data_IF_128538466263
#
_entry.id   IF_128538466263
#
_cell.length_a   1.000
_cell.length_b   1.000
_cell.length_c   1.000
_cell.angle_alpha   90.00
_cell.angle_beta   90.00
_cell.angle_gamma   90.00
#
_symmetry.space_group_name_H-M   'P 1'
#
loop_
_entity.id
_entity.type
_entity.pdbx_description
1 polymer ?
#
# COMPACT_ATOMS: atom_id res chain seq x y z
N UNK A 1 0.29 -1.83 20.31
CA UNK A 1 -0.91 -2.60 19.47
C UNK A 1 -2.03 -1.69 19.73
N UNK A 2 -2.79 -1.40 19.49
CA UNK A 2 -4.13 -0.75 19.56
C UNK A 2 -5.60 -1.88 20.30
N UNK A 3 -5.50 -0.93 21.73
CA UNK A 3 -6.49 -2.26 21.80
C UNK A 3 -7.88 -2.36 21.51
N UNK A 4 -8.14 -3.57 21.40
CA UNK A 4 -9.32 -4.24 20.38
C UNK A 4 -10.39 -4.52 21.48
N UNK A 5 -11.95 -4.38 20.65
CA UNK A 5 -12.74 -4.87 21.73
C UNK A 5 -13.62 -5.71 20.68
N UNK A 6 -14.47 -6.56 21.06
CA UNK A 6 -15.27 -7.35 20.06
C UNK A 6 -16.92 -6.70 19.80
N UNK A 7 -17.29 -6.79 18.79
CA UNK A 7 -18.30 -5.91 18.05
C UNK A 7 -19.67 -6.73 17.71
N UNK A 8 -20.91 -7.12 18.14
CA UNK A 8 -21.62 -8.12 17.56
C UNK A 8 -22.58 -7.67 16.38
N UNK A 9 -22.70 -7.79 15.16
CA UNK A 9 -23.47 -7.39 14.21
C UNK A 9 -25.33 -8.89 14.68
N UNK A 10 -26.06 -7.82 14.97
CA UNK A 10 -26.90 -9.05 15.45
C UNK A 10 -28.11 -9.25 14.27
N UNK A 11 -27.45 -8.52 13.33
CA UNK A 11 -28.66 -9.13 11.82
C UNK A 11 -28.24 -10.20 11.50
N UNK A 12 -26.51 -10.41 11.49
CA UNK A 12 -25.49 -11.75 11.35
C UNK A 12 -25.49 -12.60 12.47
N UNK A 13 -26.14 -12.95 13.64
CA UNK A 13 -25.89 -13.23 14.46
C UNK A 13 -27.60 -14.13 14.19
N UNK A 14 -26.98 -15.96 14.25
CA UNK A 14 -27.55 -16.95 14.12
C UNK A 14 -27.83 -17.42 15.68
N UNK A 15 -27.83 -16.71 16.67
CA UNK A 15 -27.60 -17.59 17.99
C UNK A 15 -26.84 -18.88 18.06
N UNK A 16 -26.33 -19.42 17.73
CA UNK A 16 -25.14 -20.64 17.63
C UNK A 16 -24.56 -20.64 19.62
N UNK A 17 -24.85 -19.46 19.99
CA UNK A 17 -24.46 -19.02 21.29
C UNK A 17 -22.87 -19.50 21.31
N UNK A 18 -22.01 -19.65 20.45
CA UNK A 18 -20.97 -20.74 20.86
C UNK A 18 -19.63 -19.13 21.27
N UNK A 19 -19.60 -18.48 21.21
CA UNK A 19 -18.90 -17.08 21.56
C UNK A 19 -19.05 -16.86 23.18
N UNK A 20 -20.49 -17.67 24.16
CA UNK A 20 -20.27 -17.32 25.06
C UNK A 20 -19.97 -18.46 26.41
N UNK A 21 -18.94 -19.69 25.33
CA UNK A 21 -18.61 -20.85 26.05
C UNK A 21 -16.69 -20.59 25.90
N UNK A 22 -16.60 -19.74 25.18
CA UNK A 22 -15.29 -19.30 24.98
C UNK A 22 -14.30 -18.43 24.79
N UNK A 23 -15.27 -17.32 25.73
CA UNK A 23 -15.39 -16.29 26.57
C UNK A 23 -14.70 -16.30 27.45
N UNK A 24 -13.21 -16.01 27.75
CA UNK A 24 -12.92 -16.52 29.16
C UNK A 24 -13.16 -15.19 30.59
N UNK A 25 -13.82 -13.86 29.81
CA UNK A 25 -14.36 -12.94 30.75
C UNK A 25 -15.81 -12.97 30.75
N UNK A 26 -16.51 -14.04 30.20
CA UNK A 26 -18.08 -13.45 30.54
C UNK A 26 -18.42 -12.32 29.51
N UNK A 27 -17.45 -11.40 28.89
CA UNK A 27 -17.62 -10.48 28.09
C UNK A 27 -18.97 -10.68 26.54
N UNK A 28 -19.14 -11.72 26.61
CA UNK A 28 -20.44 -12.10 25.13
C UNK A 28 -21.27 -12.37 25.86
N UNK A 29 -21.90 -12.73 27.19
CA UNK A 29 -22.64 -13.24 28.20
C UNK A 29 -23.32 -11.74 28.61
N UNK A 30 -24.56 -11.51 27.72
CA UNK A 30 -25.25 -10.16 27.77
C UNK A 30 -26.82 -10.63 27.54
N UNK A 31 -27.76 -10.33 28.02
CA UNK A 31 -28.86 -10.87 27.64
C UNK A 31 -29.65 -10.03 26.62
N UNK A 32 -29.27 -8.48 26.46
CA UNK A 32 -29.18 -7.63 25.24
C UNK A 32 -28.38 -8.50 23.75
N UNK A 33 -27.96 -9.35 23.79
CA UNK A 33 -26.85 -9.67 22.54
C UNK A 33 -25.76 -8.76 22.39
N UNK A 34 -25.51 -7.98 23.08
CA UNK A 34 -24.70 -6.97 23.00
C UNK A 34 -23.23 -7.17 23.86
N UNK A 35 -22.06 -7.02 23.42
CA UNK A 35 -20.83 -7.67 23.81
C UNK A 35 -20.64 -6.40 25.23
N UNK A 36 -20.18 -7.00 25.99
CA UNK A 36 -20.06 -5.76 27.22
C UNK A 36 -18.51 -5.63 26.90
N UNK A 37 -18.58 -4.68 26.62
CA UNK A 37 -16.93 -3.93 26.14
C UNK A 37 -16.39 -3.47 27.37
N UNK A 38 -16.49 -3.39 28.74
CA UNK A 38 -15.34 -3.14 29.69
C UNK A 38 -14.94 -4.53 30.33
N UNK A 39 -15.96 -5.76 30.46
CA UNK A 39 -14.99 -7.08 30.14
C UNK A 39 -14.44 -7.22 29.14
N UNK A 40 -14.64 -6.56 28.17
CA UNK A 40 -13.39 -7.60 26.87
C UNK A 40 -11.87 -7.01 27.00
N UNK A 41 -11.44 -8.13 27.39
CA UNK A 41 -9.97 -7.83 26.94
C UNK A 41 -8.98 -8.14 25.68
N UNK A 42 -10.13 -7.95 24.40
CA UNK A 42 -9.58 -8.14 23.44
C UNK A 42 -8.72 -9.28 22.24
N UNK A 43 -9.22 -10.44 23.16
CA UNK A 43 -8.21 -11.56 22.95
C UNK A 43 -9.07 -12.01 21.63
N UNK A 44 -10.17 -12.21 21.13
CA UNK A 44 -10.89 -12.87 19.60
C UNK A 44 -11.46 -13.82 19.59
N UNK A 45 -11.34 -14.75 20.94
CA UNK A 45 -11.56 -16.40 20.91
C UNK A 45 -13.33 -16.46 20.07
N UNK A 46 -14.00 -15.33 20.67
CA UNK A 46 -15.75 -15.76 20.36
C UNK A 46 -16.00 -14.66 18.70
N UNK A 47 -14.80 -14.23 17.92
CA UNK A 47 -14.92 -14.02 16.82
C UNK A 47 -14.52 -15.14 15.79
N UNK A 48 -13.09 -15.52 15.90
CA UNK A 48 -13.07 -16.83 15.86
C UNK A 48 -13.68 -18.03 16.13
N UNK A 49 -14.27 -18.04 16.80
CA UNK A 49 -15.40 -19.00 17.27
C UNK A 49 -16.82 -18.97 16.24
N UNK A 50 -17.10 -17.77 16.00
CA UNK A 50 -18.23 -17.31 15.86
C UNK A 50 -18.68 -18.05 13.91
N UNK A 51 -19.61 -18.81 13.87
CA UNK A 51 -20.07 -19.60 12.57
C UNK A 51 -20.83 -18.52 11.70
N UNK A 52 -21.12 -18.04 12.12
CA UNK A 52 -21.76 -16.68 11.07
C UNK A 52 -21.10 -15.46 10.63
N UNK A 53 -19.77 -15.46 11.54
CA UNK A 53 -19.39 -14.74 11.41
C UNK A 53 -19.61 -13.04 11.79
N UNK A 54 -20.80 -13.04 12.65
CA UNK A 54 -21.49 -12.04 13.52
C UNK A 54 -20.35 -10.99 14.43
N UNK A 55 -19.23 -11.64 14.89
CA UNK A 55 -18.33 -10.82 15.60
C UNK A 55 -17.14 -10.32 15.11
N UNK A 56 -17.00 -9.30 15.09
CA UNK A 56 -15.53 -8.88 14.73
C UNK A 56 -14.92 -8.15 15.71
N UNK A 57 -13.48 -7.98 15.54
CA UNK A 57 -12.65 -7.31 16.23
C UNK A 57 -12.76 -5.58 16.02
N UNK A 58 -12.74 -4.97 16.65
CA UNK A 58 -12.68 -3.67 16.27
C UNK A 58 -11.76 -2.67 17.18
N UNK A 59 -11.14 -1.78 17.00
CA UNK A 59 -10.16 -0.91 18.16
C UNK A 59 -10.97 0.07 18.82
N UNK A 60 -10.74 -0.04 20.43
CA UNK A 60 -11.51 0.81 21.25
C UNK A 60 -11.72 1.92 21.43
N UNK A 61 -10.61 3.11 20.87
CA UNK A 61 -10.18 4.01 19.99
C UNK A 61 -10.31 4.22 18.55
N UNK A 62 -11.69 4.73 17.72
CA UNK A 62 -11.39 4.88 16.45
C UNK A 62 -10.51 5.69 16.18
N UNK A 63 -9.73 5.52 14.93
CA UNK A 63 -8.63 7.02 14.01
C UNK A 63 -9.54 8.17 14.04
N UNK A 64 -8.80 9.38 14.33
CA UNK A 64 -9.18 10.51 13.34
C UNK A 64 -9.72 10.20 11.97
N UNK A 65 -10.61 10.66 11.79
CA UNK A 65 -11.26 10.80 10.51
C UNK A 65 -10.55 10.93 9.46
N UNK A 66 -10.26 10.30 8.56
CA UNK A 66 -9.54 10.47 7.27
C UNK A 66 -9.52 11.92 6.36
N UNK A 67 -9.17 13.18 5.74
CA UNK A 67 -10.18 13.89 4.87
C UNK A 67 -10.40 13.28 3.61
N UNK A 68 -11.62 13.29 3.09
CA UNK A 68 -11.38 13.30 1.61
C UNK A 68 -11.12 14.27 1.05
N UNK A 69 -10.13 14.34 -0.13
CA UNK A 69 -9.82 15.38 -1.03
C UNK A 69 -10.98 16.10 -1.75
N UNK A 70 -11.01 17.59 -1.86
CA UNK A 70 -12.61 18.43 -2.67
C UNK A 70 -12.88 17.49 -4.04
N UNK A 71 -11.86 16.64 -4.66
CA UNK A 71 -12.41 16.54 -5.88
C UNK A 71 -12.97 15.12 -5.77
N UNK A 72 -12.72 14.15 -4.56
CA UNK A 72 -13.77 12.92 -4.43
C UNK A 72 -14.77 13.24 -3.92
N UNK A 73 -15.28 14.44 -2.92
CA UNK A 73 -16.14 15.05 -2.52
C UNK A 73 -16.79 15.46 -3.34
N UNK A 74 -16.20 16.39 -4.41
CA UNK A 74 -16.82 16.29 -5.77
C UNK A 74 -17.96 15.29 -6.57
N UNK A 75 -17.09 14.50 -7.07
CA UNK A 75 -17.49 13.20 -7.59
C UNK A 75 -18.47 12.41 -7.07
N UNK A 76 -18.43 12.27 -5.30
CA UNK A 76 -19.74 11.91 -4.63
C UNK A 76 -20.34 12.84 -4.15
N UNK A 77 -20.50 13.85 -4.83
CA UNK A 77 -22.09 14.96 -4.62
C UNK A 77 -22.52 14.81 -5.34
N UNK A 78 -21.81 14.55 -6.80
CA UNK A 78 -22.51 14.40 -8.15
C UNK A 78 -23.46 13.00 -8.57
N UNK A 79 -22.86 12.20 -8.04
CA UNK A 79 -23.38 10.85 -7.90
C UNK A 79 -24.71 10.64 -6.89
N UNK A 80 -24.63 11.28 -5.68
CA UNK A 80 -25.58 11.25 -5.12
C UNK A 80 -26.17 12.06 -5.41
N UNK A 81 -26.56 13.46 -6.09
CA UNK A 81 -27.11 14.20 -7.18
C UNK A 81 -27.79 12.87 -8.03
N UNK A 82 -27.40 12.28 -8.93
CA UNK A 82 -27.90 11.57 -9.77
C UNK A 82 -28.37 10.66 -9.45
N UNK A 83 -28.37 9.83 -8.15
CA UNK A 83 -28.97 8.84 -7.63
C UNK A 83 -30.25 9.27 -7.20
N UNK A 84 -30.39 10.63 -6.44
CA UNK A 84 -31.24 11.65 -6.02
C UNK A 84 -32.03 11.94 -7.55
N UNK A 85 -32.07 12.02 -8.74
CA UNK A 85 -32.92 12.34 -9.90
C UNK A 85 -33.05 11.34 -10.58
N UNK A 86 -32.35 9.78 -10.17
CA UNK A 86 -33.10 8.31 -10.60
C UNK A 86 -33.83 7.66 -9.75
N UNK A 87 -34.21 8.48 -8.06
CA UNK A 87 -35.03 8.32 -7.36
C UNK A 87 -36.58 8.81 -7.88
N UNK A 88 -35.93 10.26 -8.31
CA UNK A 88 -37.29 11.00 -8.69
C UNK A 88 -38.40 10.63 -10.08
N UNK A 89 -37.28 9.90 -10.93
CA UNK A 89 -37.83 9.65 -11.97
C UNK A 89 -38.44 8.30 -11.87
N UNK A 90 -37.91 7.16 -11.06
CA UNK A 90 -38.73 5.66 -10.26
C UNK A 90 -39.74 6.43 -10.07
N UNK A 91 -39.89 7.15 -9.04
CA UNK A 91 -41.38 7.64 -8.67
C UNK A 91 -41.98 8.24 -8.98
N UNK A 92 -41.36 8.92 -10.40
CA UNK A 92 -42.61 9.69 -11.73
C UNK A 92 -43.17 8.13 -12.36
N UNK A 93 -42.39 7.53 -12.63
CA UNK A 93 -43.14 6.27 -13.10
C UNK A 93 -44.12 5.20 -12.53
N UNK A 94 -43.41 4.81 -10.95
CA UNK A 94 -44.32 4.20 -10.45
C UNK A 94 -45.45 4.92 -10.44
N UNK A 95 -45.62 6.55 -10.00
CA UNK A 95 -47.26 7.04 -10.37
C UNK A 95 -47.93 6.95 -11.55
N UNK A 96 -47.19 6.93 -12.70
CA UNK A 96 -47.98 7.05 -14.11
C UNK A 96 -48.16 5.52 -15.10
N UNK A 97 -47.79 4.56 -14.35
CA UNK A 97 -48.46 3.21 -14.39
C UNK A 97 -49.13 2.85 -13.75
N UNK A 98 -50.10 1.63 -14.93
CA UNK A 98 -51.48 1.13 -14.45
C UNK A 98 -51.26 -0.56 -14.38
N UNK A 99 -49.36 -0.89 -14.41
CA UNK A 99 -48.68 -2.09 -14.27
C UNK A 99 -48.29 -2.38 -12.80
N UNK A 100 -49.16 -2.80 -11.99
CA UNK A 100 -49.03 -3.18 -10.55
C UNK A 100 -47.47 -3.53 -10.36
N UNK A 101 -47.18 -4.58 -11.22
CA UNK A 101 -45.44 -5.18 -11.27
C UNK A 101 -44.27 -4.49 -11.13
N UNK A 102 -44.93 -3.41 -12.30
CA UNK A 102 -43.92 -2.11 -12.73
C UNK A 102 -43.99 -1.13 -11.63
N UNK A 103 -45.55 -0.79 -11.00
CA UNK A 103 -45.38 0.29 -9.86
C UNK A 103 -44.70 -0.09 -8.73
N UNK A 104 -44.58 -1.24 -8.20
CA UNK A 104 -43.76 -1.99 -7.12
C UNK A 104 -42.51 -2.52 -7.31
N UNK A 105 -42.02 -2.33 -8.15
CA UNK A 105 -40.45 -2.66 -9.07
C UNK A 105 -40.64 -1.19 -9.10
N UNK A 106 -40.79 -0.27 -8.95
CA UNK A 106 -40.30 1.75 -9.31
C UNK A 106 -40.10 2.13 -7.61
N UNK A 107 -41.45 1.54 -7.18
CA UNK A 107 -41.35 2.10 -5.69
C UNK A 107 -40.06 1.45 -5.44
N UNK A 108 -39.44 -0.21 -5.14
CA UNK A 108 -38.32 -0.52 -4.48
C UNK A 108 -36.98 0.25 -5.55
N UNK A 109 -37.25 0.41 -6.62
CA UNK A 109 -36.38 1.56 -7.34
C UNK A 109 -35.83 2.60 -6.26
N UNK A 110 -36.94 3.39 -6.29
CA UNK A 110 -36.95 4.50 -5.52
C UNK A 110 -36.31 4.37 -4.14
N UNK A 111 -36.60 3.47 -3.92
CA UNK A 111 -35.99 3.19 -2.10
C UNK A 111 -34.12 2.97 -2.58
N UNK A 112 -34.05 2.01 -3.44
CA UNK A 112 -32.86 1.64 -3.34
C UNK A 112 -31.88 3.20 -3.51
N UNK A 113 -32.19 3.40 -4.88
CA UNK A 113 -31.38 4.90 -4.67
C UNK A 113 -31.39 5.56 -4.15
N UNK A 114 -32.36 6.29 -3.31
CA UNK A 114 -32.65 7.08 -1.89
C UNK A 114 -31.39 6.16 -0.87
N UNK A 115 -31.45 4.80 -0.65
CA UNK A 115 -30.27 4.89 0.62
C UNK A 115 -29.27 4.49 -0.27
N UNK A 116 -28.51 4.22 -1.33
CA UNK A 116 -27.38 4.93 -1.75
C UNK A 116 -26.66 6.57 -2.25
N UNK A 117 -28.08 7.12 -2.23
CA UNK A 117 -27.66 8.47 -2.52
C UNK A 117 -27.07 8.61 -0.83
N UNK A 118 -28.22 8.57 0.14
CA UNK A 118 -27.70 8.87 1.62
C UNK A 118 -26.60 7.93 1.79
N UNK A 119 -26.17 6.87 1.81
CA UNK A 119 -24.65 6.37 1.55
C UNK A 119 -23.27 7.20 1.55
N UNK A 120 -23.72 7.80 -0.19
CA UNK A 120 -22.60 8.44 -0.62
C UNK A 120 -22.64 9.75 -0.28
N UNK A 121 -23.49 10.32 0.37
CA UNK A 121 -23.72 11.64 1.11
C UNK A 121 -22.85 11.25 2.51
N UNK A 122 -23.01 10.76 3.06
CA UNK A 122 -22.31 9.88 4.39
C UNK A 122 -21.04 9.70 4.42
N UNK A 123 -20.37 9.20 3.09
CA UNK A 123 -19.29 8.70 2.54
C UNK A 123 -18.58 10.20 2.71
N UNK A 124 -19.32 11.23 1.80
CA UNK A 124 -18.78 12.19 0.74
C UNK A 124 -18.18 13.45 2.35
N UNK A 125 -18.71 13.37 3.39
CA UNK A 125 -18.28 13.54 4.43
C UNK A 125 -17.50 13.05 5.37
N UNK A 126 -17.80 11.32 4.89
CA UNK A 126 -17.41 10.63 6.11
C UNK A 126 -17.22 10.68 7.55
N UNK A 127 -18.82 10.00 7.75
CA UNK A 127 -19.44 9.92 9.23
C UNK A 127 -18.96 9.03 10.34
N UNK A 128 -17.69 9.17 10.94
CA UNK A 128 -17.57 8.23 12.06
C UNK A 128 -18.19 8.34 13.32
N UNK A 129 -18.89 7.87 13.88
CA UNK A 129 -19.83 8.38 15.52
C UNK A 129 -19.04 9.01 16.02
N UNK A 130 -17.78 9.03 16.36
CA UNK A 130 -16.20 10.12 17.05
C UNK A 130 -15.84 11.43 16.42
N UNK A 131 -16.71 11.72 15.02
CA UNK A 131 -16.06 12.45 14.17
C UNK A 131 -16.62 13.58 14.56
N UNK A 132 -15.77 14.86 13.78
CA UNK A 132 -16.17 16.18 14.22
C UNK A 132 -17.62 16.48 13.15
N UNK A 133 -17.73 15.64 12.22
CA UNK A 133 -18.79 16.06 11.41
C UNK A 133 -20.54 15.53 11.67
N UNK A 134 -20.09 14.52 12.85
CA UNK A 134 -21.06 13.65 13.57
C UNK A 134 -21.59 14.46 14.50
N UNK A 135 -20.79 15.06 15.24
CA UNK A 135 -21.00 16.53 15.94
C UNK A 135 -21.71 17.28 15.61
N UNK A 136 -20.69 18.31 14.91
CA UNK A 136 -21.97 19.15 13.94
C UNK A 136 -23.19 19.17 13.24
N UNK A 137 -23.69 17.66 13.19
CA UNK A 137 -24.82 17.11 12.39
C UNK A 137 -26.00 17.71 13.70
N UNK A 138 -24.94 16.70 15.00
CA UNK A 138 -25.94 16.54 16.10
C UNK A 138 -26.15 17.97 16.63
N UNK A 139 -25.45 19.17 16.73
CA UNK A 139 -25.23 20.33 16.71
C UNK A 139 -26.70 20.74 16.19
N UNK A 140 -26.19 20.94 14.79
CA UNK A 140 -27.22 21.42 13.93
C UNK A 140 -28.55 20.54 14.09
N UNK A 141 -28.65 19.66 14.27
CA UNK A 141 -30.12 18.87 14.60
C UNK A 141 -31.29 19.39 15.82
N UNK A 142 -29.99 19.45 16.85
CA UNK A 142 -30.43 20.38 18.25
C UNK A 142 -31.01 21.55 17.96
N UNK A 143 -30.38 22.57 17.33
CA UNK A 143 -30.69 23.59 16.95
C UNK A 143 -31.99 24.33 15.90
N UNK A 144 -31.93 23.31 14.87
CA UNK A 144 -32.63 23.08 13.93
C UNK A 144 -33.51 21.60 13.61
N UNK A 145 -34.67 21.49 14.76
CA UNK A 145 -34.55 19.95 14.82
C UNK A 145 -36.06 20.15 13.28
N UNK A 146 -35.62 18.73 12.71
CA UNK A 146 -36.36 18.16 11.19
C UNK A 146 -38.15 18.56 11.61
N UNK A 147 -38.73 18.47 12.41
CA UNK A 147 -39.97 18.24 12.76
C UNK A 147 -40.07 18.43 14.57
N UNK A 148 -41.31 19.05 14.99
CA UNK A 148 -41.58 19.21 16.45
C UNK A 148 -41.45 17.95 17.20
N UNK A 149 -41.41 16.61 16.62
CA UNK A 149 -41.47 15.31 17.22
C UNK A 149 -39.99 15.30 17.65
N UNK A 150 -39.52 15.75 16.76
CA UNK A 150 -37.87 15.41 16.78
C UNK A 150 -37.35 15.33 18.15
N UNK A 151 -36.73 13.99 18.97
CA UNK A 151 -36.28 14.15 20.21
C UNK A 151 -34.65 14.39 20.51
N UNK A 152 -35.31 15.68 20.41
CA UNK A 152 -33.86 17.11 20.86
C UNK A 152 -33.21 16.11 22.33
N UNK A 153 -33.79 15.70 23.24
CA UNK A 153 -32.77 15.82 24.35
C UNK A 153 -31.66 14.19 24.04
N UNK A 154 -32.46 13.13 22.89
CA UNK A 154 -31.46 12.26 22.89
C UNK A 154 -30.33 12.70 22.07
N UNK A 155 -30.47 13.56 21.21
CA UNK A 155 -29.85 14.41 20.61
C UNK A 155 -28.72 14.79 21.32
N UNK A 156 -29.04 15.45 22.59
CA UNK A 156 -27.94 16.02 23.29
C UNK A 156 -26.97 15.12 23.92
N UNK A 157 -28.04 13.66 24.64
CA UNK A 157 -27.62 12.89 25.43
C UNK A 157 -26.39 12.22 24.52
N UNK A 158 -26.41 11.66 23.29
CA UNK A 158 -26.03 11.36 22.34
C UNK A 158 -24.35 12.02 21.98
N UNK A 159 -24.55 13.37 22.22
CA UNK A 159 -23.48 14.51 22.13
C UNK A 159 -22.58 14.63 23.04
N UNK A 160 -23.26 14.49 24.20
CA UNK A 160 -22.51 13.58 25.51
C UNK A 160 -21.62 12.60 26.02
N UNK A 161 -22.09 11.68 25.47
CA UNK A 161 -21.89 10.15 25.02
C UNK A 161 -20.59 10.06 24.28
N UNK A 162 -20.93 10.55 23.22
CA UNK A 162 -19.83 10.24 22.45
C UNK A 162 -18.99 11.19 21.74
N UNK A 163 -17.18 10.59 22.50
CA UNK A 163 -16.31 11.05 22.30
C UNK A 163 -16.01 12.43 20.99
N UNK A 164 -15.41 13.14 20.89
CA UNK A 164 -14.98 13.64 19.56
C UNK A 164 -13.24 13.54 19.30
N UNK A 165 -12.80 12.76 18.37
CA UNK A 165 -11.80 12.30 18.20
C UNK A 165 -10.91 13.80 16.84
N UNK A 166 -11.67 14.36 16.89
CA UNK A 166 -10.86 15.29 16.19
C UNK A 166 -10.78 16.53 17.26
N UNK A 167 -11.69 17.18 18.11
CA UNK A 167 -11.44 17.84 19.19
C UNK A 167 -10.26 17.70 19.88
N UNK A 168 -10.09 16.55 20.34
CA UNK A 168 -9.12 16.52 21.43
C UNK A 168 -7.69 16.38 20.64
N UNK A 169 -7.47 16.43 19.41
CA UNK A 169 -6.58 17.30 18.26
C UNK A 169 -6.26 18.52 18.01
N UNK A 170 -6.37 19.65 18.98
CA UNK A 170 -6.05 20.65 19.20
C UNK A 170 -4.79 20.54 19.86
N UNK A 171 -3.73 19.89 19.04
CA UNK A 171 -2.55 20.12 18.74
C UNK A 171 -2.73 20.08 17.04
N UNK A 172 -2.27 21.12 16.77
CA UNK A 172 -1.78 21.19 15.10
C UNK A 172 -0.44 21.14 15.25
N UNK A 173 -0.15 20.09 15.75
CA UNK A 173 0.69 19.53 15.17
C UNK A 173 0.98 19.49 13.45
N UNK A 174 1.09 20.90 13.28
CA UNK A 174 1.96 20.62 11.85
C UNK A 174 2.97 19.77 11.58
N UNK A 175 2.62 18.64 10.76
CA UNK A 175 3.86 17.74 10.80
C UNK A 175 4.89 18.28 10.41
N UNK A 176 5.47 18.80 11.56
CA UNK A 176 6.51 19.24 11.72
C UNK A 176 7.80 17.61 11.45
N UNK A 177 8.06 17.38 10.71
CA UNK A 177 8.73 16.22 10.07
C UNK A 177 10.03 15.82 11.20
N UNK A 178 10.39 16.11 12.45
CA UNK A 178 11.12 15.94 12.90
C UNK A 178 12.67 15.17 12.19
N UNK A 179 13.67 16.25 11.97
CA UNK A 179 14.38 15.96 11.38
C UNK A 179 15.59 14.91 12.20
N UNK A 180 15.66 14.31 11.21
CA UNK A 180 16.69 12.40 11.23
C UNK A 180 18.07 12.97 11.29
N UNK A 181 18.96 12.51 12.46
CA UNK A 181 20.49 12.87 12.26
C UNK A 181 20.67 11.25 12.98
N UNK A 182 21.77 10.64 11.87
CA UNK A 182 22.21 9.57 12.06
C UNK A 182 24.07 9.86 12.47
N UNK A 183 23.99 9.00 13.29
CA UNK A 183 25.58 9.06 13.65
C UNK A 183 26.45 8.20 12.91
N UNK A 184 27.39 9.18 11.97
CA UNK A 184 28.50 8.71 11.09
C UNK A 184 29.48 7.40 11.77
N UNK A 185 29.67 7.13 12.92
CA UNK A 185 30.54 6.24 13.04
C UNK A 185 29.78 4.90 13.83
N UNK A 186 28.58 4.91 14.82
CA UNK A 186 27.72 3.47 15.33
C UNK A 186 26.68 3.52 14.45
N UNK A 187 25.70 4.89 13.42
CA UNK A 187 24.28 4.60 12.60
C UNK A 187 23.23 4.68 13.82
N UNK A 188 23.38 5.15 15.24
CA UNK A 188 22.41 5.40 15.24
C UNK A 188 21.41 6.51 15.31
N UNK A 189 20.44 6.84 15.15
CA UNK A 189 19.90 7.62 14.70
C UNK A 189 18.41 8.47 15.54
N UNK A 190 18.84 9.61 15.65
CA UNK A 190 17.97 10.50 16.72
C UNK A 190 17.20 11.09 16.09
N UNK A 191 15.68 11.57 16.42
CA UNK A 191 14.69 11.96 15.92
C UNK A 191 14.95 13.49 17.01
N UNK A 192 14.66 14.39 16.33
CA UNK A 192 15.23 16.27 16.71
C UNK A 192 15.25 16.96 16.05
N UNK A 193 15.21 18.34 16.14
CA UNK A 193 15.44 19.49 15.42
C UNK A 193 16.95 19.37 15.91
N UNK A 194 17.36 19.22 16.22
CA UNK A 194 19.25 19.06 16.58
C UNK A 194 19.41 17.68 16.94
N UNK A 195 20.88 17.68 16.37
CA UNK A 195 21.51 16.18 16.59
C UNK A 195 21.87 16.34 18.66
N UNK A 196 22.07 15.19 18.77
CA UNK A 196 22.27 15.34 20.18
C UNK A 196 23.95 15.15 20.75
N UNK A 197 24.43 16.40 21.78
CA UNK A 197 25.56 16.64 22.34
C UNK A 197 26.63 15.38 22.35
N UNK A 198 25.98 14.21 22.59
CA UNK A 198 26.73 12.53 22.53
C UNK A 198 25.80 11.72 21.94
N UNK A 199 26.32 10.99 20.98
CA UNK A 199 25.47 9.41 20.61
C UNK A 199 25.49 8.88 21.56
N UNK A 200 24.08 8.57 21.86
CA UNK A 200 23.70 7.29 23.17
C UNK A 200 24.09 6.14 23.10
N UNK A 201 24.73 5.83 22.05
CA UNK A 201 25.27 4.69 21.87
C UNK A 201 26.77 4.73 21.66
N UNK A 202 27.62 5.41 21.10
CA UNK A 202 28.83 5.34 20.91
C UNK A 202 29.88 6.66 21.35
N UNK A 203 28.81 7.52 22.29
CA UNK A 203 29.35 8.57 22.72
C UNK A 203 30.45 9.76 22.35
N UNK A 204 30.04 9.46 20.80
CA UNK A 204 30.93 10.26 19.82
C UNK A 204 29.96 11.71 20.06
N UNK A 205 30.89 12.79 19.68
CA UNK A 205 30.16 13.91 19.64
C UNK A 205 29.53 14.50 18.51
N UNK A 206 28.31 15.47 19.24
CA UNK A 206 27.28 16.36 18.06
C UNK A 206 27.83 16.46 16.51
N UNK A 207 29.04 16.97 15.90
CA UNK A 207 29.64 16.95 15.18
C UNK A 207 30.04 15.17 14.03
N UNK A 208 29.67 14.01 14.93
CA UNK A 208 29.96 13.15 14.01
C UNK A 208 28.10 12.33 13.51
N UNK A 209 26.99 13.34 13.81
CA UNK A 209 25.72 13.40 13.19
C UNK A 209 26.03 13.78 11.90
N UNK A 210 25.12 13.32 11.19
CA UNK A 210 24.54 14.04 10.03
C UNK A 210 23.41 14.31 9.76
N UNK A 211 22.96 15.03 9.14
CA UNK A 211 21.30 15.23 8.99
C UNK A 211 20.80 14.15 7.61
N UNK A 212 20.04 13.51 7.80
CA UNK A 212 19.51 12.46 6.97
C UNK A 212 18.40 13.65 6.20
N UNK A 213 19.25 13.85 4.84
CA UNK A 213 18.00 14.03 3.82
C UNK A 213 16.82 13.80 3.28
N UNK A 214 15.92 14.41 3.95
CA UNK A 214 14.39 13.72 3.65
C UNK A 214 14.44 12.81 2.22
N UNK A 215 14.22 11.65 1.97
CA UNK A 215 13.97 11.07 0.98
C UNK A 215 12.90 11.88 -0.28
N UNK A 216 13.19 12.41 -1.25
CA UNK A 216 12.50 12.99 -2.19
C UNK A 216 11.24 11.76 -2.63
N UNK A 217 10.12 12.21 -1.46
CA UNK A 217 8.90 11.38 -2.26
C UNK A 217 8.29 12.18 -3.40
N UNK A 218 8.25 11.02 -4.33
CA UNK A 218 7.35 11.57 -5.63
C UNK A 218 5.95 12.98 -5.33
N UNK A 219 5.77 13.16 -6.31
CA UNK A 219 4.61 14.22 -6.28
C UNK A 219 3.10 14.03 -5.80
N UNK A 220 3.14 12.55 -5.58
CA UNK A 220 1.73 12.06 -5.67
C UNK A 220 1.75 11.48 -3.68
N UNK A 221 3.24 11.52 -3.03
CA UNK A 221 3.24 10.97 -1.94
C UNK A 221 1.54 10.53 -0.55
N UNK A 222 1.24 10.00 -0.35
CA UNK A 222 0.24 9.74 0.80
C UNK A 222 -1.05 9.69 0.22
N UNK A 223 -1.56 9.89 -1.66
CA UNK A 223 -2.73 10.15 -2.15
C UNK A 223 -2.98 8.64 -2.82
N UNK A 224 -4.19 8.37 -2.18
CA UNK A 224 -5.00 7.52 -4.00
C UNK A 224 -4.37 7.21 -5.22
N UNK A 225 -3.63 8.58 -5.81
CA UNK A 225 -3.39 8.48 -6.93
C UNK A 225 -1.55 7.57 -6.87
N UNK A 226 -0.83 8.25 -5.94
CA UNK A 226 0.14 7.38 -5.91
C UNK A 226 -0.33 5.87 -5.91
N UNK A 227 -1.17 5.27 -5.15
CA UNK A 227 -1.41 3.99 -5.26
C UNK A 227 -1.74 3.46 -6.08
N UNK A 228 -2.46 4.37 -6.87
CA UNK A 228 -2.96 4.07 -8.58
C UNK A 228 -1.77 3.36 -9.57
N UNK A 229 -1.02 4.80 -9.01
CA UNK A 229 0.18 4.55 -9.95
C UNK A 229 0.89 3.15 -10.09
N UNK A 230 1.38 3.01 -8.39
CA UNK A 230 1.70 1.98 -7.96
C UNK A 230 0.72 0.19 -9.03
N UNK A 231 -0.32 0.26 -8.69
CA UNK A 231 -1.53 -0.63 -9.09
C UNK A 231 -0.53 -0.63 -10.98
N UNK A 232 -0.67 0.21 -11.32
CA UNK A 232 -1.04 0.37 -12.80
C UNK A 232 0.93 -0.14 -13.27
N UNK A 233 1.63 0.05 -12.69
CA UNK A 233 3.18 -0.12 -12.68
C UNK A 233 2.85 -1.17 -12.31
N UNK A 234 3.10 -2.17 -11.48
CA UNK A 234 2.77 -3.45 -10.95
C UNK A 234 1.84 -4.09 -12.38
N UNK A 235 1.01 -3.93 -12.65
CA UNK A 235 0.10 -4.09 -13.68
C UNK A 235 0.84 -4.31 -15.06
N UNK A 236 1.38 -3.36 -15.40
CA UNK A 236 1.96 -3.23 -16.82
C UNK A 236 3.47 -4.07 -16.77
N UNK A 237 3.70 -4.08 -15.84
CA UNK A 237 4.78 -5.46 -15.51
C UNK A 237 4.76 -6.58 -15.31
N UNK A 238 3.46 -6.83 -14.79
CA UNK A 238 3.32 -8.61 -15.27
C UNK A 238 2.80 -8.51 -16.23
N UNK A 239 1.97 -7.49 -17.25
CA UNK A 239 1.47 -7.93 -18.24
C UNK A 239 2.36 -7.87 -19.81
N UNK A 240 3.71 -7.13 -19.13
CA UNK A 240 4.48 -7.70 -20.09
C UNK A 240 5.57 -8.79 -19.86
N UNK A 241 5.66 -9.43 -18.99
CA UNK A 241 6.23 -10.84 -18.63
C UNK A 241 4.90 -11.63 -19.48
N UNK A 242 4.01 -12.02 -18.40
CA UNK A 242 3.01 -13.04 -19.37
C UNK A 242 3.09 -12.95 -20.89
N UNK A 243 2.89 -11.73 -21.70
CA UNK A 243 2.74 -11.60 -23.08
C UNK A 243 4.12 -12.01 -23.57
N UNK A 244 5.50 -12.15 -23.02
CA UNK A 244 6.72 -12.47 -23.39
C UNK A 244 6.44 -14.16 -23.31
N UNK A 245 5.68 -14.63 -21.97
CA UNK A 245 5.60 -16.18 -21.75
C UNK A 245 4.58 -16.54 -23.33
N UNK A 246 3.52 -15.34 -23.45
CA UNK A 246 2.23 -16.34 -24.50
C UNK A 246 3.09 -16.20 -25.51
N UNK A 247 3.99 -15.50 -26.10
CA UNK A 247 5.05 -15.45 -27.45
C UNK A 247 5.51 -16.24 -27.61
N UNK A 248 5.66 -17.19 -26.76
CA UNK A 248 7.12 -18.11 -26.42
C UNK A 248 5.64 -19.27 -26.69
N UNK A 249 4.75 -19.78 -26.15
CA UNK A 249 3.76 -20.66 -26.98
C UNK A 249 2.76 -20.36 -28.01
N UNK A 250 2.87 -19.22 -28.15
CA UNK A 250 2.30 -19.23 -29.71
C UNK A 250 3.50 -19.11 -30.87
N UNK A 251 4.50 -19.05 -30.32
CA UNK A 251 5.89 -19.89 -31.19
C UNK A 251 6.32 -21.47 -31.56
N UNK A 252 5.72 -21.79 -30.19
CA UNK A 252 6.12 -23.83 -30.03
C UNK A 252 4.61 -24.19 -31.01
N UNK A 253 3.20 -23.53 -30.89
CA UNK A 253 2.91 -23.82 -32.03
C UNK A 253 2.36 -23.41 -33.55
N UNK A 254 3.57 -22.69 -33.78
CA UNK A 254 3.87 -22.45 -35.00
C UNK A 254 3.26 -20.88 -35.58
N UNK A 255 2.68 -20.28 -34.46
CA UNK A 255 1.56 -18.98 -34.71
C UNK A 255 3.06 -17.92 -34.66
N UNK A 256 3.60 -17.58 -35.36
CA UNK A 256 4.86 -16.50 -35.69
C UNK A 256 4.24 -15.52 -35.70
N UNK A 257 3.60 -14.66 -36.70
CA UNK A 257 2.91 -13.48 -36.98
C UNK A 257 2.07 -13.03 -34.93
N UNK A 258 1.69 -14.08 -34.39
CA UNK A 258 1.34 -14.10 -32.34
C UNK A 258 2.04 -13.88 -32.34
N UNK A 259 3.26 -14.49 -32.37
CA UNK A 259 4.31 -14.49 -31.62
C UNK A 259 4.42 -12.86 -31.26
N UNK A 260 5.20 -12.79 -32.35
CA UNK A 260 5.61 -11.33 -32.89
C UNK A 260 4.91 -10.12 -32.05
N UNK A 261 3.58 -10.06 -32.22
CA UNK A 261 2.50 -9.23 -32.25
C UNK A 261 2.47 -9.33 -30.39
N UNK A 262 2.29 -10.63 -29.88
CA UNK A 262 3.00 -10.18 -28.41
C UNK A 262 3.99 -9.54 -27.88
N UNK A 263 5.22 -10.11 -28.76
CA UNK A 263 6.69 -9.39 -28.32
C UNK A 263 6.55 -7.79 -28.15
N UNK A 264 5.73 -7.41 -29.34
CA UNK A 264 5.11 -5.84 -29.63
C UNK A 264 4.50 -5.39 -28.41
N UNK A 265 4.04 -6.20 -28.34
CA UNK A 265 2.92 -5.54 -26.76
C UNK A 265 3.18 -5.31 -25.77
N UNK A 266 4.18 -6.94 -25.33
CA UNK A 266 5.18 -6.45 -24.07
C UNK A 266 6.22 -5.61 -23.98
N UNK A 267 6.51 -4.76 -25.14
CA UNK A 267 7.32 -3.92 -25.10
C UNK A 267 6.90 -2.59 -24.73
N UNK A 268 5.62 -2.74 -25.33
CA UNK A 268 4.54 -1.50 -25.16
C UNK A 268 4.37 -1.61 -23.73
N UNK A 269 4.46 -2.58 -22.80
CA UNK A 269 3.99 -2.31 -21.70
C UNK A 269 4.80 -2.04 -20.73
N UNK A 270 6.38 -2.03 -21.47
CA UNK A 270 7.77 -1.80 -20.81
C UNK A 270 7.70 -0.85 -21.34
N UNK A 271 7.11 0.58 -21.58
CA UNK A 271 7.57 1.75 -22.10
C UNK A 271 6.06 1.94 -21.19
N UNK A 272 4.76 2.00 -20.92
CA UNK A 272 3.63 2.15 -20.09
C UNK A 272 4.37 2.30 -18.64
N UNK A 273 4.73 0.78 -18.10
CA UNK A 273 5.01 0.50 -16.86
C UNK A 273 6.37 1.56 -16.41
N UNK A 274 7.06 2.54 -17.55
CA UNK A 274 8.41 3.24 -17.27
C UNK A 274 7.83 4.57 -17.32
N UNK A 275 6.93 4.82 -18.01
CA UNK A 275 6.24 6.16 -17.81
C UNK A 275 5.77 6.06 -16.23
N UNK A 276 5.21 5.38 -15.75
CA UNK A 276 4.47 5.40 -14.53
C UNK A 276 5.50 5.66 -13.28
N UNK A 277 6.97 4.67 -13.16
CA UNK A 277 7.95 4.07 -12.34
C UNK A 277 7.99 5.59 -12.63
N UNK A 278 8.42 6.05 -13.43
CA UNK A 278 9.24 8.01 -13.61
C UNK A 278 8.12 8.97 -12.27
N UNK A 279 7.11 8.82 -12.78
CA UNK A 279 6.10 9.86 -12.25
C UNK A 279 6.23 8.91 -10.50
N UNK A 280 6.34 7.78 -10.72
CA UNK A 280 6.83 7.72 -8.51
C UNK A 280 7.89 8.29 -8.12
N UNK A 281 8.82 8.47 -9.08
CA UNK A 281 10.04 8.86 -9.01
C UNK A 281 10.96 7.69 -9.04
N UNK A 282 11.02 6.61 -9.53
CA UNK A 282 11.86 5.66 -8.97
C UNK A 282 12.62 5.01 -9.93
N UNK A 283 13.31 5.87 -10.80
CA UNK A 283 14.30 6.23 -11.27
C UNK A 283 15.48 6.98 -10.89
N UNK A 284 16.27 6.56 -10.55
CA UNK A 284 17.90 7.43 -10.24
C UNK A 284 18.68 7.52 -11.20
N UNK A 285 19.95 7.87 -10.68
CA UNK A 285 21.20 7.39 -11.52
C UNK A 285 21.59 5.97 -11.27
N UNK A 286 22.75 5.59 -12.06
CA UNK A 286 23.33 3.77 -12.09
C UNK A 286 23.45 3.71 -10.45
N UNK A 287 24.10 4.88 -9.29
CA UNK A 287 24.50 4.37 -8.21
C UNK A 287 23.13 4.49 -7.24
N UNK A 288 22.04 5.33 -7.52
CA UNK A 288 20.80 5.22 -7.01
C UNK A 288 20.20 3.62 -7.40
N UNK A 289 20.20 3.68 -8.34
CA UNK A 289 19.17 2.11 -9.34
C UNK A 289 19.91 1.03 -8.52
N UNK A 290 21.51 0.44 -8.59
CA UNK A 290 21.84 -0.45 -8.11
C UNK A 290 21.93 -0.76 -6.88
N UNK A 291 22.00 0.64 -5.84
CA UNK A 291 21.62 0.29 -4.62
C UNK A 291 19.88 -0.15 -4.08
N UNK A 292 18.95 0.78 -4.91
CA UNK A 292 17.62 0.08 -4.99
C UNK A 292 17.49 -1.24 -5.39
N UNK A 293 17.77 -1.56 -6.44
CA UNK A 293 18.17 -3.26 -6.83
C UNK A 293 18.53 -4.12 -5.70
N UNK A 294 19.60 -3.80 -5.21
CA UNK A 294 20.59 -4.43 -4.02
C UNK A 294 19.23 -4.52 -2.78
N UNK A 295 18.84 -3.26 -2.38
CA UNK A 295 18.02 -3.40 -0.93
C UNK A 295 16.92 -4.02 -1.64
N UNK A 296 16.30 -3.98 -2.54
CA UNK A 296 15.01 -4.95 -2.96
C UNK A 296 15.43 -6.08 -3.13
N UNK A 297 16.28 -6.53 -3.75
CA UNK A 297 16.79 -8.14 -3.70
C UNK A 297 17.14 -8.95 -2.37
N UNK A 298 17.63 -8.12 -1.32
CA UNK A 298 17.93 -8.07 -0.22
C UNK A 298 16.44 -8.31 0.59
N UNK A 299 15.69 -7.91 0.49
CA UNK A 299 14.51 -7.93 1.67
C UNK A 299 13.72 -9.07 1.15
N UNK A 300 14.11 -9.65 -0.35
CA UNK A 300 13.48 -11.04 -1.13
C UNK A 300 14.24 -11.75 -0.55
N UNK A 301 14.94 -12.19 -0.45
CA UNK A 301 15.91 -12.99 -0.25
C UNK A 301 15.52 -13.55 1.63
N UNK A 302 16.10 -12.41 2.26
CA UNK A 302 16.32 -12.34 3.94
C UNK A 302 14.59 -12.61 4.67
N UNK A 303 13.31 -12.14 3.93
CA UNK A 303 12.04 -11.74 4.47
C UNK A 303 11.15 -12.64 3.83
N UNK A 304 11.32 -12.15 2.36
CA UNK A 304 10.00 -12.01 1.70
C UNK A 304 9.65 -13.84 1.20
N UNK A 305 10.79 -14.66 0.70
CA UNK A 305 11.02 -15.60 -0.11
C UNK A 305 11.34 -16.68 1.49
N UNK A 306 11.63 -16.08 2.29
CA UNK A 306 11.75 -17.10 4.00
C UNK A 306 10.43 -17.45 4.46
N UNK A 307 9.93 -16.09 4.16
CA UNK A 307 8.31 -16.23 4.75
C UNK A 307 7.26 -16.88 3.93
N UNK A 308 7.82 -17.10 2.97
CA UNK A 308 6.53 -17.83 1.63
C UNK A 308 6.62 -19.14 1.41
N UNK A 309 8.26 -19.64 1.94
CA UNK A 309 8.44 -20.76 2.05
C UNK A 309 8.00 -21.50 3.34
N UNK A 310 7.90 -20.56 4.52
CA UNK A 310 7.26 -21.16 5.64
C UNK A 310 5.69 -21.42 5.35
N UNK A 311 5.30 -20.59 4.90
CA UNK A 311 3.90 -20.60 5.00
C UNK A 311 3.44 -21.53 3.84
N UNK A 312 4.06 -21.86 2.74
CA UNK A 312 3.85 -22.89 1.79
C UNK A 312 4.41 -24.32 2.74
N UNK A 313 5.34 -24.32 3.85
CA UNK A 313 5.46 -25.82 4.20
C UNK A 313 4.45 -26.25 5.07
N UNK A 314 4.15 -24.66 6.13
CA UNK A 314 2.66 -25.31 6.61
C UNK A 314 1.72 -25.82 5.93
N UNK A 315 1.66 -25.35 4.84
CA UNK A 315 -0.21 -25.48 4.38
C UNK A 315 0.12 -26.83 3.60
N UNK A 316 1.32 -27.45 3.87
CA UNK A 316 1.74 -28.82 3.23
C UNK A 316 2.07 -29.05 1.46
N UNK A 317 2.31 -27.46 0.70
CA UNK A 317 3.11 -27.09 -0.27
C UNK A 317 4.94 -27.38 -0.34
N UNK A 318 5.26 -28.35 0.60
CA UNK A 318 6.90 -28.92 0.25
C UNK A 318 7.46 -28.26 -0.46
N UNK A 319 6.95 -29.24 -1.90
CA UNK A 319 7.59 -28.68 -3.05
C UNK A 319 7.89 -27.08 -3.82
N UNK A 320 7.11 -26.49 -3.23
CA UNK A 320 6.72 -25.03 -3.61
C UNK A 320 7.76 -24.52 -2.34
N UNK A 321 7.58 -24.58 -0.94
CA UNK A 321 8.31 -24.27 0.13
C UNK A 321 10.24 -24.02 -0.42
N UNK A 322 10.48 -25.72 -1.20
CA UNK A 322 11.65 -25.55 -1.73
C UNK A 322 12.25 -24.91 -2.89
N UNK A 323 11.11 -24.65 -3.72
CA UNK A 323 11.72 -23.63 -4.88
C UNK A 323 11.68 -22.26 -4.15
N UNK A 324 10.85 -21.91 -3.34
CA UNK A 324 10.54 -20.45 -2.84
C UNK A 324 12.40 -20.38 -1.76
N UNK A 325 12.85 -21.13 -0.93
CA UNK A 325 13.79 -21.14 -0.83
C UNK A 325 15.02 -21.40 -1.69
N UNK A 326 15.49 -22.22 -2.98
CA UNK A 326 16.00 -21.89 -4.47
C UNK A 326 16.02 -20.50 -4.83
N UNK A 327 14.89 -20.19 -4.99
CA UNK A 327 14.91 -18.82 -5.85
C UNK A 327 15.58 -17.29 -3.95
N UNK A 328 15.22 -17.56 -3.58
CA UNK A 328 15.91 -16.93 -2.47
C UNK A 328 17.70 -16.38 -2.22
N UNK A 329 18.01 -18.06 -2.31
CA UNK A 329 19.53 -18.23 -2.51
C UNK A 329 20.28 -17.56 -4.10
N UNK A 330 19.42 -17.64 -5.04
CA UNK A 330 19.75 -16.87 -6.25
C UNK A 330 19.74 -15.27 -5.78
N UNK A 331 18.36 -14.95 -5.48
CA UNK A 331 18.51 -13.42 -5.21
C UNK A 331 19.17 -12.92 -4.01
N UNK A 332 20.57 -13.39 -3.86
CA UNK A 332 20.91 -13.43 -2.64
C UNK A 332 22.16 -13.18 -3.58
N UNK A 333 22.49 -13.57 -4.78
CA UNK A 333 23.81 -13.65 -5.71
C UNK A 333 23.22 -12.34 -6.24
N UNK A 334 22.44 -11.93 -6.98
CA UNK A 334 21.94 -10.80 -7.40
C UNK A 334 21.99 -9.59 -6.27
N UNK A 335 21.82 -9.63 -4.80
CA UNK A 335 22.41 -8.83 -4.40
C UNK A 335 23.89 -8.60 -4.37
N UNK A 336 24.34 -9.49 -3.86
CA UNK A 336 26.18 -9.45 -4.32
C UNK A 336 27.05 -9.00 -5.45
N UNK A 337 26.01 -9.25 -6.33
CA UNK A 337 26.41 -8.75 -7.85
C UNK A 337 26.22 -7.29 -7.82
N UNK A 338 25.10 -6.48 -7.46
CA UNK A 338 24.46 -5.07 -7.56
C UNK A 338 25.27 -4.03 -6.42
N UNK A 339 25.52 -5.02 -5.36
CA UNK A 339 26.68 -4.31 -4.70
C UNK A 339 28.13 -4.10 -4.58
N UNK A 340 28.63 -5.25 -6.04
CA UNK A 340 29.77 -5.27 -6.29
C UNK A 340 29.91 -4.36 -7.50
N UNK A 341 28.78 -4.58 -8.23
CA UNK A 341 28.93 -3.27 -9.33
C UNK A 341 28.81 -1.67 -8.67
N UNK A 342 27.93 -1.48 -7.35
CA UNK A 342 27.91 -0.41 -6.85
C UNK A 342 29.16 0.15 -6.05
N UNK A 343 29.62 -0.63 -5.23
CA UNK A 343 30.87 -0.42 -5.14
C UNK A 343 32.11 -0.20 -5.99
N UNK A 344 32.12 -0.65 -7.45
CA UNK A 344 33.07 -0.34 -8.22
C UNK A 344 32.45 0.85 -8.96
N UNK A 345 31.73 1.61 -8.54
CA UNK A 345 31.65 3.03 -9.28
C UNK A 345 31.75 3.97 -7.83
N UNK A 346 31.35 3.70 -6.84
CA UNK A 346 31.84 4.28 -5.62
C UNK A 346 33.61 4.68 -5.39
N UNK A 347 34.01 3.67 -5.91
CA UNK A 347 35.46 3.59 -6.04
C UNK A 347 36.48 4.03 -7.25
N UNK A 348 35.48 4.17 -8.20
CA UNK A 348 36.04 4.35 -9.80
C UNK A 348 36.82 3.52 -10.33
N UNK A 349 36.18 2.35 -9.96
CA UNK A 349 36.87 1.45 -10.37
C UNK A 349 36.53 0.03 -11.44
N UNK A 350 35.26 0.53 -12.39
CA UNK A 350 34.49 0.19 -13.47
C UNK A 350 35.51 -0.10 -14.38
N UNK A 351 36.39 0.76 -14.93
CA UNK A 351 37.01 0.77 -16.13
C UNK A 351 38.72 1.09 -15.79
N UNK A 352 39.13 1.16 -14.37
CA UNK A 352 40.78 0.86 -13.82
C UNK A 352 40.35 -0.32 -12.46
N UNK A 353 41.66 -0.65 -12.57
CA UNK A 353 41.70 -1.65 -11.55
C UNK A 353 43.03 -1.33 -10.33
N UNK A 354 44.02 -1.92 -9.46
CA UNK A 354 45.18 -1.35 -8.84
C UNK A 354 45.87 -2.25 -9.66
N UNK A 355 45.63 -3.30 -10.29
CA UNK A 355 46.05 -4.53 -10.86
C UNK A 355 46.21 -4.21 -12.16
N UNK A 356 47.21 -5.05 -13.14
CA UNK A 356 46.85 -5.18 -14.70
C UNK A 356 45.57 -6.24 -14.57
N UNK A 357 44.98 -5.60 -15.33
CA UNK A 357 43.91 -6.55 -15.82
C UNK A 357 43.94 -6.97 -17.51
N UNK A 358 43.06 -7.90 -17.76
CA UNK A 358 42.44 -8.19 -19.12
C UNK A 358 41.19 -7.35 -19.39
N UNK A 359 41.62 -6.66 -20.64
CA UNK A 359 40.00 -5.86 -20.89
C UNK A 359 39.57 -6.50 -22.03
N UNK A 360 38.49 -6.63 -22.73
CA UNK A 360 37.86 -6.94 -23.56
C UNK A 360 36.61 -5.70 -23.85
N UNK A 361 36.63 -5.44 -25.08
CA UNK A 361 35.92 -4.48 -25.87
C UNK A 361 34.26 -5.78 -26.20
N UNK A 362 33.53 -5.56 -25.49
CA UNK A 362 31.48 -6.01 -25.41
C UNK A 362 31.35 -5.82 -26.87
N UNK A 363 31.78 -4.96 -27.61
CA UNK A 363 31.16 -4.57 -29.52
C UNK A 363 31.70 -5.62 -30.35
N UNK A 364 33.38 -5.76 -30.26
CA UNK A 364 34.06 -6.26 -31.41
C UNK A 364 34.96 -7.17 -31.10
N UNK A 365 35.44 -7.49 -29.66
CA UNK A 365 36.64 -8.64 -28.84
C UNK A 365 37.67 -7.96 -28.59
N UNK A 366 37.97 -6.47 -28.95
CA UNK A 366 39.38 -6.23 -28.82
C UNK A 366 39.67 -6.58 -27.61
N UNK A 367 40.87 -7.16 -27.61
CA UNK A 367 41.77 -7.77 -25.94
C UNK A 367 42.76 -5.91 -25.77
N UNK A 368 42.71 -6.19 -24.74
CA UNK A 368 44.28 -4.91 -24.23
C UNK A 368 44.75 -5.19 -22.44
N UNK A 369 45.34 -5.09 -22.32
CA UNK A 369 46.54 -5.60 -21.24
C UNK A 369 46.89 -4.13 -20.05
N UNK A 370 46.09 -4.14 -19.06
CA UNK A 370 46.72 -2.91 -19.06
C UNK A 370 45.59 -2.40 -17.24
N UNK A 371 45.91 -1.52 -16.71
CA UNK A 371 45.30 -1.08 -15.18
C UNK A 371 44.49 -0.56 -15.05
N UNK A 372 43.76 -0.03 -16.28
CA UNK A 372 43.14 0.54 -17.26
C UNK A 372 42.28 0.78 -18.47
N UNK A 373 40.86 0.48 -18.48
CA UNK A 373 40.71 0.43 -20.12
C UNK A 373 40.75 1.65 -20.97
N UNK A 374 40.93 1.57 -22.53
CA UNK A 374 41.17 2.70 -22.87
C UNK A 374 40.24 3.21 -23.08
N UNK A 375 40.45 4.59 -23.37
CA UNK A 375 39.18 5.91 -23.20
C UNK A 375 38.39 5.63 -25.09
N UNK A 376 39.07 5.69 -25.58
CA UNK A 376 38.51 4.70 -26.84
C UNK A 376 38.83 3.63 -27.38
N UNK A 377 37.94 2.73 -28.07
CA UNK A 377 38.39 1.00 -28.68
C UNK A 377 39.40 1.25 -30.25
N UNK A 378 40.97 0.95 -29.84
CA UNK A 378 41.77 1.58 -31.42
C UNK A 378 40.98 0.48 -32.49
N UNK A 379 40.25 0.02 -32.18
CA UNK A 379 39.33 -0.99 -33.19
C UNK A 379 38.51 -0.82 -34.04
N UNK A 380 37.34 -0.61 -33.00
CA UNK A 380 35.89 -0.18 -33.75
C UNK A 380 35.60 1.26 -33.28
N UNK A 381 36.68 1.85 -32.68
CA UNK A 381 36.53 3.44 -32.06
C UNK A 381 35.38 3.78 -30.89
N UNK A 382 34.57 2.87 -30.48
CA UNK A 382 33.78 3.19 -29.53
C UNK A 382 34.52 3.62 -28.02
N UNK A 383 34.02 4.08 -27.49
CA UNK A 383 33.94 4.75 -26.03
C UNK A 383 34.23 3.88 -24.87
N UNK A 384 35.13 4.19 -23.99
CA UNK A 384 35.48 3.06 -22.69
C UNK A 384 34.42 2.28 -22.63
N UNK A 385 33.36 2.89 -22.12
CA UNK A 385 31.46 1.87 -21.99
C UNK A 385 31.55 0.88 -22.22
N UNK A 386 32.52 0.56 -23.45
CA UNK A 386 32.23 -0.86 -23.99
C UNK A 386 33.18 -1.78 -23.55
N UNK A 387 34.11 -1.21 -22.51
CA UNK A 387 35.10 -2.08 -22.08
C UNK A 387 34.71 -3.16 -21.01
N UNK A 388 35.15 -4.02 -20.27
CA UNK A 388 34.44 -5.24 -19.23
C UNK A 388 35.81 -5.56 -19.13
N UNK A 389 35.86 -6.02 -17.54
CA UNK A 389 37.12 -7.11 -17.29
C UNK A 389 37.10 -8.55 -18.30
N UNK A 390 37.65 -8.82 -18.97
CA UNK A 390 37.68 -10.29 -19.87
C UNK A 390 37.61 -11.41 -18.14
N UNK A 391 36.90 -12.04 -18.62
CA UNK A 391 36.75 -13.58 -18.04
C UNK A 391 36.34 -14.70 -19.14
N UNK A 392 37.65 -15.53 -18.39
CA UNK A 392 37.67 -17.08 -19.29
C UNK A 392 36.87 -18.16 -17.98
N UNK A 393 35.85 -18.71 -18.82
CA UNK A 393 35.45 -19.59 -17.97
C UNK A 393 34.62 -20.94 -19.12
N UNK A 394 35.57 -21.17 -19.90
CA UNK A 394 34.98 -22.28 -21.40
C UNK A 394 36.18 -23.15 -20.88
#
# INVERSE_FOLDING_TARGET
MDEKVAVRNLRLCTKDCLCLYVCPVGATDTENSVIDVDKCIGCGMCAQACPSGAISMVPKEYPAQQPKTDQVKAVLNKTAQAKADEEKEALQIAEATDQDGLHRLMKAVAKSERLVAEDIMREAGFMLPQSNNTHELLEDLIANPPTTDFPVDVAKKLLEMIPNNEKNNIKKEEVRTMKKWVCTVCGYVHEGEEAPEQCPVCKQPKEKFKLMEEEKKNPYAGTQTEKNLEAAFAGESQARNKYTYFASVAKKEGYEQMAALFLKTADNEKEHAKMWFKELNGLGDTPANLKAAADGENYEWTDMYEDFAKTAEAEGFTDLAAKFRMVGAIEKHHEERYRALLKNIETAQVFKKSEVKVWECRNCGHIVVGTKAPEVCPVCAHPQSYFEVNAENY
#
